data_IF_526511812913
#
_entry.id   IF_526511812913
#
_cell.length_a   1.000
_cell.length_b   1.000
_cell.length_c   1.000
_cell.angle_alpha   90.00
_cell.angle_beta   90.00
_cell.angle_gamma   90.00
#
_symmetry.space_group_name_H-M   'P 1'
#
loop_
_entity.id
_entity.type
_entity.pdbx_description
1 polymer ?
#
# COMPACT_ATOMS: atom_id res chain seq x y z
N UNK A 1 -11.04 -13.88 -1.37
CA UNK A 1 -10.37 -12.76 -0.63
C UNK A 1 -9.76 -14.17 0.30
N UNK A 2 -8.05 -14.06 -0.23
CA UNK A 2 -6.93 -15.24 0.28
C UNK A 2 -6.25 -14.42 0.70
N UNK A 3 -5.87 -15.20 2.20
CA UNK A 3 -4.67 -14.98 3.11
C UNK A 3 -3.76 -15.10 2.17
N UNK A 4 -2.81 -14.57 1.70
CA UNK A 4 -1.40 -14.54 0.54
C UNK A 4 0.18 -14.66 1.92
N UNK A 5 0.43 -14.28 2.37
CA UNK A 5 1.36 -14.20 3.35
C UNK A 5 1.54 -13.19 4.64
N UNK A 6 2.47 -13.64 5.59
CA UNK A 6 2.67 -12.55 6.37
C UNK A 6 4.26 -12.13 6.45
N UNK A 7 4.37 -10.70 6.67
CA UNK A 7 5.60 -10.22 6.49
C UNK A 7 5.90 -9.90 8.00
N UNK A 8 7.28 -10.18 8.66
CA UNK A 8 7.44 -9.53 9.92
C UNK A 8 8.46 -8.67 9.71
N UNK A 9 7.96 -7.51 10.32
CA UNK A 9 8.82 -6.66 11.03
C UNK A 9 9.18 -6.11 12.00
N UNK A 10 10.32 -6.64 12.57
CA UNK A 10 10.60 -6.87 13.76
C UNK A 10 9.80 -7.48 14.32
N UNK A 11 8.93 -6.71 15.92
CA UNK A 11 7.88 -8.20 16.56
C UNK A 11 7.00 -7.51 15.70
N UNK A 12 6.44 -6.72 14.66
CA UNK A 12 4.82 -6.36 14.20
C UNK A 12 4.81 -7.27 12.98
N UNK A 13 4.08 -7.92 12.86
CA UNK A 13 3.59 -8.67 11.52
C UNK A 13 2.37 -8.21 11.04
N UNK A 14 2.49 -7.66 9.21
CA UNK A 14 1.75 -7.04 8.10
C UNK A 14 1.11 -8.57 7.85
N UNK A 15 -0.37 -8.61 7.48
CA UNK A 15 -0.85 -9.69 6.98
C UNK A 15 -1.10 -9.25 5.22
N UNK A 16 -1.00 -9.75 4.54
CA UNK A 16 -1.34 -9.37 2.87
C UNK A 16 -2.47 -10.68 2.88
N UNK A 17 -3.39 -9.89 2.41
CA UNK A 17 -4.67 -10.32 1.78
C UNK A 17 -4.55 -10.23 -0.05
N UNK A 18 -5.53 -11.00 -0.72
CA UNK A 18 -5.32 -10.68 -2.57
C UNK A 18 -7.19 -10.77 -2.45
N UNK A 19 -7.42 -10.07 -3.66
CA UNK A 19 -8.47 -10.32 -3.93
C UNK A 19 -8.32 -9.26 -5.54
N UNK A 20 -9.86 -10.28 -6.29
CA UNK A 20 -9.71 -9.85 -7.80
C UNK A 20 -10.70 -8.94 -7.99
N UNK A 21 -11.31 -8.66 -7.02
CA UNK A 21 -12.45 -7.26 -6.65
C UNK A 21 -12.23 -6.72 -5.51
N UNK A 22 -12.07 -5.19 -5.90
CA UNK A 22 -12.40 -3.90 -4.73
C UNK A 22 -13.26 -4.34 -3.83
N UNK A 23 -14.37 -4.30 -4.56
CA UNK A 23 -15.85 -4.82 -3.26
C UNK A 23 -16.02 -5.79 -2.34
N UNK A 24 -14.82 -6.67 -2.63
CA UNK A 24 -14.70 -7.69 -1.51
C UNK A 24 -13.82 -7.30 -0.64
N UNK A 25 -12.66 -6.44 -0.89
CA UNK A 25 -12.09 -5.74 -0.12
C UNK A 25 -12.74 -5.11 0.63
N UNK A 26 -13.46 -4.36 1.04
CA UNK A 26 -14.36 -3.18 0.95
C UNK A 26 -15.37 -3.55 1.79
N UNK A 27 -16.33 -4.50 1.47
CA UNK A 27 -17.15 -6.10 2.25
C UNK A 27 -16.13 -6.09 3.39
N UNK A 28 -15.20 -6.82 3.21
CA UNK A 28 -14.30 -7.52 4.09
C UNK A 28 -13.67 -6.46 5.98
N UNK A 29 -13.45 -5.52 5.35
CA UNK A 29 -13.04 -4.26 5.74
C UNK A 29 -14.12 -3.48 7.26
N UNK A 30 -15.24 -3.34 6.21
CA UNK A 30 -16.78 -3.36 6.66
C UNK A 30 -17.16 -3.80 7.48
N UNK A 31 -16.89 -5.03 7.98
CA UNK A 31 -17.05 -6.46 8.60
C UNK A 31 -16.13 -5.85 10.27
N UNK A 32 -15.23 -5.67 10.48
CA UNK A 32 -13.94 -5.34 11.51
C UNK A 32 -14.94 -4.49 12.16
N UNK A 33 -14.32 -4.46 13.55
CA UNK A 33 -14.90 -3.47 14.85
C UNK A 33 -14.35 -2.34 14.57
N UNK A 34 -15.01 -1.30 15.01
CA UNK A 34 -14.37 0.06 14.96
C UNK A 34 -14.90 0.86 13.92
N UNK A 35 -14.57 2.16 14.08
CA UNK A 35 -14.90 3.21 12.93
C UNK A 35 -13.40 3.09 12.12
N UNK A 36 -13.96 3.59 10.64
CA UNK A 36 -13.07 3.44 9.62
C UNK A 36 -12.80 4.58 9.01
N UNK A 37 -11.88 5.46 8.48
CA UNK A 37 -11.50 6.47 8.07
C UNK A 37 -10.75 6.36 7.01
N UNK A 38 -11.59 6.41 5.72
CA UNK A 38 -10.97 5.67 4.56
C UNK A 38 -10.00 7.24 4.27
N UNK A 39 -8.61 7.80 3.56
CA UNK A 39 -7.76 8.66 3.11
C UNK A 39 -7.81 8.34 1.28
N UNK A 40 -8.11 8.48 0.70
CA UNK A 40 -8.54 8.64 -0.92
C UNK A 40 -7.89 9.78 -1.46
N UNK A 41 -7.68 9.89 -2.79
CA UNK A 41 -7.51 11.01 -3.55
C UNK A 41 -8.61 11.01 -5.04
N UNK A 42 -8.59 12.25 -5.60
CA UNK A 42 -9.94 12.06 -6.40
C UNK A 42 -10.03 10.74 -7.57
N UNK A 43 -8.75 10.31 -7.62
CA UNK A 43 -8.86 9.17 -8.74
C UNK A 43 -9.24 7.81 -8.26
N UNK A 44 -9.16 7.52 -6.66
CA UNK A 44 -9.85 6.52 -5.83
C UNK A 44 -10.52 6.60 -5.41
N UNK A 45 -10.95 7.94 -5.50
CA UNK A 45 -12.75 7.85 -5.07
C UNK A 45 -13.73 6.81 -5.06
N UNK A 46 -13.46 7.22 -6.84
CA UNK A 46 -14.71 5.78 -7.66
C UNK A 46 -14.57 4.66 -6.61
N UNK A 47 -13.62 4.20 -6.10
CA UNK A 47 -13.96 2.69 -5.30
C UNK A 47 -14.86 2.93 -4.32
N UNK A 48 -14.45 4.14 -3.29
CA UNK A 48 -15.45 4.11 -2.03
C UNK A 48 -17.07 4.02 -2.38
N UNK A 49 -17.68 3.16 -1.48
CA UNK A 49 -18.86 2.81 -1.47
C UNK A 49 -19.98 4.35 -0.50
N UNK A 50 -21.61 3.68 -0.22
CA UNK A 50 -22.32 4.48 0.22
C UNK A 50 -21.92 4.44 1.73
N UNK A 51 -21.82 5.23 2.34
CA UNK A 51 -21.63 5.67 3.99
C UNK A 51 -20.64 5.30 4.43
N UNK A 52 -18.66 5.35 4.20
CA UNK A 52 -18.00 5.18 4.37
C UNK A 52 -17.76 6.97 4.95
N UNK A 53 -16.67 6.48 6.11
CA UNK A 53 -16.34 7.72 6.34
C UNK A 53 -14.87 8.61 5.85
N UNK A 54 -14.68 9.08 5.41
CA UNK A 54 -13.68 9.42 4.50
C UNK A 54 -13.00 10.56 4.40
N UNK A 55 -11.87 10.61 3.74
CA UNK A 55 -11.22 12.30 3.37
C UNK A 55 -10.64 11.63 1.96
N UNK A 56 -10.90 13.00 1.38
CA UNK A 56 -9.98 12.90 -0.07
C UNK A 56 -8.54 14.33 -0.07
N UNK A 57 -8.10 13.73 -0.53
CA UNK A 57 -6.40 14.40 -0.96
C UNK A 57 -6.39 14.82 -1.84
N UNK A 58 -5.82 15.99 -2.24
CA UNK A 58 -5.49 15.85 -4.29
C UNK A 58 -4.61 14.94 -4.35
N UNK A 59 -4.68 14.72 -5.38
CA UNK A 59 -3.89 14.01 -6.57
C UNK A 59 -2.49 14.46 -6.45
N UNK A 60 -1.15 13.06 -6.33
CA UNK A 60 0.12 13.08 -6.46
C UNK A 60 0.57 13.70 -5.59
N UNK A 61 2.19 13.61 -5.70
CA UNK A 61 2.72 13.87 -4.65
C UNK A 61 3.17 15.43 -4.11
N UNK A 62 2.10 16.50 -4.65
CA UNK A 62 2.14 17.72 -3.98
C UNK A 62 0.96 17.52 -2.79
N UNK A 63 0.47 16.36 -2.74
CA UNK A 63 -0.68 16.38 -1.09
C UNK A 63 0.92 15.54 -0.28
N UNK A 64 1.58 15.48 -0.61
CA UNK A 64 2.84 14.69 0.29
C UNK A 64 3.76 15.95 1.05
N UNK A 65 2.83 16.43 1.88
CA UNK A 65 3.14 16.79 2.80
C UNK A 65 2.74 17.36 4.64
N UNK A 66 3.94 17.86 5.80
CA UNK A 66 2.98 17.82 6.93
C UNK A 66 1.64 18.42 7.04
N UNK A 67 1.06 19.34 6.15
CA UNK A 67 -0.02 20.28 6.30
C UNK A 67 -1.50 18.62 5.93
N UNK A 68 -1.00 17.85 5.20
CA UNK A 68 -2.19 16.92 4.79
C UNK A 68 -1.94 15.72 6.00
N UNK A 69 -0.99 15.45 6.57
CA UNK A 69 -0.84 15.30 7.83
C UNK A 69 -1.71 16.08 9.19
N UNK A 70 -1.66 16.88 9.46
CA UNK A 70 -2.11 17.75 10.58
C UNK A 70 -3.96 17.77 10.66
N UNK A 71 -4.43 17.37 8.72
CA UNK A 71 -5.36 18.13 8.01
C UNK A 71 -6.09 16.28 8.36
N UNK A 72 -5.54 14.97 7.91
CA UNK A 72 -6.25 13.83 8.36
C UNK A 72 -6.13 13.82 9.93
N UNK A 73 -5.41 14.02 10.68
CA UNK A 73 -5.48 14.48 12.10
C UNK A 73 -7.12 14.93 12.75
N UNK A 74 -6.71 16.27 12.33
CA UNK A 74 -7.90 17.33 12.87
C UNK A 74 -8.97 16.34 12.49
N UNK A 75 -9.49 16.06 11.37
CA UNK A 75 -10.41 15.25 10.80
C UNK A 75 -10.87 14.45 11.71
N UNK A 76 -9.84 13.13 11.90
CA UNK A 76 -10.11 12.00 12.75
C UNK A 76 -10.58 12.79 14.22
N UNK A 77 -9.61 13.66 14.77
CA UNK A 77 -10.40 13.94 16.10
C UNK A 77 -11.36 14.61 16.00
N UNK A 78 -11.83 15.54 15.00
CA UNK A 78 -13.36 15.87 15.16
C UNK A 78 -14.55 14.71 15.00
N UNK A 79 -14.08 14.17 14.47
CA UNK A 79 -14.95 12.97 13.90
C UNK A 79 -15.18 11.83 15.35
N UNK A 80 -14.18 12.27 16.11
CA UNK A 80 -14.19 10.89 17.49
C UNK A 80 -13.82 9.69 17.10
N UNK A 81 -12.75 9.35 16.55
CA UNK A 81 -11.97 8.66 15.94
C UNK A 81 -11.21 7.72 17.25
N UNK A 82 -11.50 7.51 17.65
CA UNK A 82 -10.07 6.88 19.41
C UNK A 82 -8.99 6.11 18.33
N UNK A 83 -8.32 5.56 19.19
CA UNK A 83 -7.22 4.73 19.00
C UNK A 83 -7.24 3.53 18.47
N UNK A 84 -8.13 3.26 18.90
CA UNK A 84 -9.06 1.47 18.26
C UNK A 84 -9.53 1.26 17.23
N UNK A 85 -9.96 2.48 16.38
CA UNK A 85 -10.53 2.75 15.59
C UNK A 85 -9.56 2.48 13.92
N UNK A 86 -9.72 2.07 12.95
CA UNK A 86 -8.72 2.11 11.89
C UNK A 86 -8.49 3.45 10.87
N UNK A 87 -7.27 3.60 10.56
CA UNK A 87 -7.30 4.64 9.07
C UNK A 87 -6.96 3.84 8.23
N UNK A 88 -7.76 3.90 6.79
CA UNK A 88 -7.77 2.99 5.94
C UNK A 88 -7.37 3.63 4.61
N UNK A 89 -6.39 3.64 4.12
CA UNK A 89 -5.30 3.96 3.09
C UNK A 89 -6.39 2.97 1.79
N UNK A 90 -6.37 4.06 0.53
CA UNK A 90 -7.30 3.53 -0.26
C UNK A 90 -6.54 4.28 -1.45
N UNK A 91 -5.56 4.50 -2.01
CA UNK A 91 -4.61 4.79 -3.45
C UNK A 91 -3.27 4.03 -3.53
N UNK A 92 -2.70 4.96 -4.44
CA UNK A 92 -1.27 4.38 -4.48
C UNK A 92 -0.13 5.10 -3.34
N UNK A 93 0.74 4.78 -3.77
CA UNK A 93 1.84 4.81 -2.97
C UNK A 93 2.33 6.48 -1.50
N UNK A 94 1.68 7.54 -2.73
CA UNK A 94 1.75 8.74 -1.81
C UNK A 94 0.53 8.75 -0.55
N UNK A 95 -0.81 7.99 -1.02
CA UNK A 95 -1.77 8.01 -0.19
C UNK A 95 -1.41 7.12 1.24
N UNK A 96 -1.17 5.53 0.46
CA UNK A 96 -0.15 4.64 1.78
C UNK A 96 0.89 5.82 2.80
N UNK A 97 1.91 6.32 1.99
CA UNK A 97 2.70 7.02 3.28
C UNK A 97 2.12 8.12 4.02
N UNK A 98 0.94 8.43 3.32
CA UNK A 98 0.48 9.64 4.08
C UNK A 98 -0.07 9.38 5.48
N UNK A 99 -1.30 7.85 4.78
CA UNK A 99 -2.28 7.06 5.86
C UNK A 99 -1.38 7.04 6.58
N UNK A 100 -0.33 6.20 6.58
CA UNK A 100 0.91 5.22 7.41
C UNK A 100 1.05 6.21 8.52
N UNK A 101 1.85 7.41 7.91
CA UNK A 101 2.37 8.69 8.58
C UNK A 101 1.38 9.42 9.83
N UNK A 102 0.31 9.55 9.37
CA UNK A 102 -0.68 9.70 9.89
C UNK A 102 -1.38 9.10 10.88
N UNK A 103 -1.44 8.01 10.58
CA UNK A 103 -1.88 6.77 11.70
C UNK A 103 -0.90 6.44 12.80
N UNK A 104 0.08 6.86 12.54
CA UNK A 104 1.50 6.63 13.20
C UNK A 104 1.72 7.33 14.79
N UNK A 105 1.31 8.98 13.98
CA UNK A 105 0.90 9.93 15.24
C UNK A 105 -0.31 10.21 16.12
N UNK A 106 -1.92 9.57 15.15
CA UNK A 106 -2.74 9.73 15.80
C UNK A 106 -2.93 8.90 17.07
N UNK A 107 -2.66 9.31 18.15
CA UNK A 107 -2.68 9.15 19.65
C UNK A 107 -1.33 7.99 19.94
N UNK A 108 -0.42 8.26 19.68
CA UNK A 108 1.02 7.80 19.44
C UNK A 108 0.85 6.31 19.14
N UNK A 109 -0.28 5.96 17.47
CA UNK A 109 -0.45 4.99 17.11
C UNK A 109 -1.63 4.57 17.15
N UNK A 110 -2.30 3.97 15.98
CA UNK A 110 -3.85 3.98 15.64
C UNK A 110 -3.39 2.74 14.66
N UNK A 111 -5.19 1.79 14.68
CA UNK A 111 -4.86 0.65 13.39
C UNK A 111 -4.76 1.07 12.49
N UNK A 112 -4.15 0.75 11.53
CA UNK A 112 -3.70 0.94 9.92
C UNK A 112 -4.22 -0.36 9.00
N UNK A 113 -4.74 -0.27 8.14
CA UNK A 113 -4.78 -1.00 6.87
C UNK A 113 -4.51 -0.63 5.77
N UNK A 114 -3.90 -1.12 4.82
CA UNK A 114 -3.24 -0.32 2.98
C UNK A 114 -4.02 -0.99 2.06
N UNK A 115 -4.87 -0.57 1.38
CA UNK A 115 -5.23 -1.07 -0.01
C UNK A 115 -5.13 0.08 -0.94
N UNK A 116 -3.24 -0.90 -1.78
CA UNK A 116 -2.50 0.32 -2.87
C UNK A 116 -3.26 -0.37 -3.91
N UNK A 117 -3.66 0.83 -4.76
CA UNK A 117 -4.34 0.62 -5.87
C UNK A 117 -3.04 0.99 -7.68
N UNK A 118 -2.07 1.53 -7.05
CA UNK A 118 -1.24 1.28 -8.00
C UNK A 118 -0.34 -0.35 -7.73
N UNK A 119 0.29 -0.63 -9.20
CA UNK A 119 0.87 -1.58 -9.21
C UNK A 119 2.50 -1.43 -8.47
N UNK A 120 2.48 -0.56 -8.18
CA UNK A 120 4.21 0.42 -7.86
C UNK A 120 3.64 -0.16 -6.29
N UNK A 121 2.93 1.10 -5.79
CA UNK A 121 2.44 0.17 -4.07
C UNK A 121 2.34 -1.20 -3.62
N UNK A 122 1.87 -1.68 -4.66
CA UNK A 122 0.99 -3.33 -4.37
C UNK A 122 2.73 -4.00 -4.14
N UNK A 123 3.56 -3.86 -5.24
CA UNK A 123 4.47 -4.88 -5.11
C UNK A 123 6.13 -3.97 -4.40
N UNK A 124 5.80 -2.96 -4.14
CA UNK A 124 6.85 -2.07 -3.07
C UNK A 124 6.10 -1.14 -1.86
N UNK A 125 5.52 -0.02 -2.20
CA UNK A 125 5.24 0.95 -1.04
C UNK A 125 4.24 0.21 0.16
N UNK A 126 3.33 -0.99 -0.04
CA UNK A 126 2.50 -1.41 0.89
C UNK A 126 3.29 -2.17 1.64
N UNK A 127 4.47 -2.60 1.74
CA UNK A 127 5.68 -3.60 2.44
C UNK A 127 6.42 -2.93 2.72
N UNK A 128 6.52 -2.92 4.23
CA UNK A 128 8.44 -2.60 4.81
C UNK A 128 8.19 -1.64 5.36
N UNK A 129 6.87 -1.23 6.02
CA UNK A 129 6.32 0.08 7.15
C UNK A 129 7.15 1.66 7.36
N UNK A 130 8.04 1.95 5.57
CA UNK A 130 7.98 3.18 5.91
C UNK A 130 6.89 3.72 5.70
N UNK A 131 6.35 5.11 6.03
CA UNK A 131 5.30 6.01 6.47
C UNK A 131 6.59 7.45 6.17
N UNK A 132 6.46 8.43 5.51
CA UNK A 132 6.46 9.86 5.41
C UNK A 132 6.07 10.64 4.67
N UNK A 133 5.97 12.26 4.49
CA UNK A 133 6.20 12.99 3.86
C UNK A 133 7.34 13.83 3.04
N UNK A 134 7.21 14.32 2.06
CA UNK A 134 8.47 15.53 1.90
C UNK A 134 8.86 16.79 2.59
N UNK A 135 9.90 17.17 3.11
CA UNK A 135 10.42 17.99 3.50
C UNK A 135 11.62 19.01 2.79
N UNK A 136 11.14 20.41 2.84
CA UNK A 136 12.41 20.98 2.30
C UNK A 136 13.00 20.46 0.77
N UNK A 137 12.17 20.67 -0.15
CA UNK A 137 12.52 20.04 -1.29
C UNK A 137 12.96 18.53 -1.23
N UNK A 138 13.06 17.43 0.13
CA UNK A 138 13.94 16.41 0.33
C UNK A 138 12.19 15.33 0.15
N UNK A 139 12.33 14.37 -0.59
CA UNK A 139 11.62 13.11 -0.87
C UNK A 139 11.33 12.41 0.50
N UNK A 140 10.27 12.06 1.23
CA UNK A 140 10.47 11.34 2.18
C UNK A 140 11.12 11.67 3.33
N UNK A 141 11.41 13.21 3.58
CA UNK A 141 12.12 13.38 4.94
C UNK A 141 11.50 13.04 5.98
N UNK A 142 10.44 12.85 6.62
CA UNK A 142 10.04 13.38 7.39
C UNK A 142 8.95 12.23 7.63
N UNK A 143 9.12 10.99 8.48
CA UNK A 143 8.12 9.96 8.45
C UNK A 143 8.58 8.64 9.55
N UNK A 144 8.24 7.69 9.94
CA UNK A 144 8.51 6.35 10.67
C UNK A 144 8.46 5.13 10.06
N UNK A 145 8.83 4.51 10.75
CA UNK A 145 8.35 3.00 10.38
C UNK A 145 7.48 2.42 11.63
N UNK A 146 6.35 2.64 10.67
CA UNK A 146 4.30 1.99 11.35
C UNK A 146 4.37 0.83 10.22
N UNK A 147 4.51 -0.32 10.65
CA UNK A 147 3.65 -1.28 9.72
C UNK A 147 2.48 -1.20 10.10
N UNK A 148 1.71 -1.89 9.06
CA UNK A 148 0.02 -2.09 8.90
C UNK A 148 -0.35 -3.28 9.47
N UNK A 149 -1.38 -3.24 9.94
CA UNK A 149 -2.09 -4.92 10.80
C UNK A 149 -2.41 -5.87 9.47
N UNK A 150 -2.84 -4.93 7.95
CA UNK A 150 -3.39 -5.69 6.82
C UNK A 150 -2.97 -5.06 5.94
N UNK A 151 -2.81 -5.78 4.50
CA UNK A 151 -2.62 -4.97 3.31
C UNK A 151 -3.06 -5.81 2.60
N UNK A 152 -4.29 -5.55 1.60
CA UNK A 152 -5.21 -5.59 0.53
C UNK A 152 -5.26 -5.65 -0.55
N UNK A 153 -4.57 -6.14 -1.62
CA UNK A 153 -4.08 -6.11 -2.83
C UNK A 153 -5.51 -6.59 -3.64
N UNK A 154 -5.77 -5.43 -4.16
CA UNK A 154 -7.05 -5.71 -5.05
C UNK A 154 -6.36 -6.06 -6.63
N UNK A 155 -6.62 -6.83 -7.80
CA UNK A 155 -5.75 -7.01 -9.32
C UNK A 155 -7.07 -6.21 -9.76
N UNK A 156 -7.86 -5.89 -9.67
CA UNK A 156 -8.94 -5.36 -10.53
C UNK A 156 -8.67 -3.53 -10.56
N UNK A 157 -7.89 -3.17 -9.88
CA UNK A 157 -7.46 -1.80 -9.48
C UNK A 157 -6.79 -1.20 -10.43
N UNK A 158 -5.66 -2.27 -11.16
CA UNK A 158 -4.78 -1.96 -11.96
C UNK A 158 -5.24 -2.01 -13.22
N UNK A 159 -6.91 -2.53 -13.31
CA UNK A 159 -7.45 -2.25 -15.02
C UNK A 159 -7.77 -0.82 -15.19
N UNK A 160 -7.80 0.50 -13.98
CA UNK A 160 -8.32 1.21 -14.10
C UNK A 160 -7.48 2.55 -14.70
N UNK A 161 -5.71 1.68 -14.09
CA UNK A 161 -4.80 2.79 -14.20
C UNK A 161 -4.21 3.06 -15.62
N UNK A 162 -3.50 4.03 -15.58
CA UNK A 162 -2.84 4.47 -17.38
C UNK A 162 -1.77 3.52 -17.66
N UNK A 163 -1.72 3.50 -18.45
CA UNK A 163 -0.72 2.46 -19.13
C UNK A 163 0.78 3.05 -18.83
N UNK A 164 0.97 4.13 -18.39
CA UNK A 164 2.42 4.80 -18.00
C UNK A 164 2.43 4.38 -16.53
N UNK A 165 1.65 4.30 -15.72
CA UNK A 165 1.50 4.20 -13.83
C UNK A 165 1.56 2.66 -13.43
N UNK A 166 0.89 1.64 -14.96
CA UNK A 166 1.29 0.53 -14.38
C UNK A 166 2.69 0.20 -15.38
N UNK A 167 3.00 0.28 -16.19
CA UNK A 167 4.12 0.16 -16.43
C UNK A 167 5.26 0.65 -15.76
N UNK A 168 5.35 2.06 -14.88
CA UNK A 168 6.32 2.36 -13.66
C UNK A 168 6.38 1.21 -12.57
N UNK A 169 5.28 0.78 -12.27
CA UNK A 169 5.14 -0.64 -11.41
C UNK A 169 6.16 -1.65 -11.98
N UNK A 170 5.67 -2.17 -13.26
CA UNK A 170 6.48 -2.77 -14.03
C UNK A 170 8.21 -3.08 -13.82
N UNK A 171 8.37 -1.38 -14.12
CA UNK A 171 9.77 -1.29 -13.70
C UNK A 171 10.59 -1.73 -12.15
N UNK A 172 9.50 -1.57 -11.44
CA UNK A 172 10.10 -2.40 -9.48
C UNK A 172 9.90 -4.22 -9.78
N UNK A 173 8.99 -4.24 -10.49
CA UNK A 173 8.73 -5.57 -10.83
C UNK A 173 9.96 -6.38 -11.02
N UNK A 174 10.72 -5.18 -12.62
CA UNK A 174 11.78 -6.10 -12.84
C UNK A 174 13.46 -5.70 -12.07
N UNK A 175 13.29 -4.89 -11.35
CA UNK A 175 14.17 -4.24 -10.07
C UNK A 175 14.48 -5.49 -9.57
N UNK A 176 13.11 -6.42 -8.23
CA UNK A 176 13.01 -7.45 -7.71
C UNK A 176 13.63 -8.52 -8.68
N UNK A 177 13.04 -8.73 -9.88
CA UNK A 177 13.55 -10.01 -10.65
C UNK A 177 15.21 -9.92 -11.01
N UNK A 178 15.87 -9.22 -11.15
CA UNK A 178 17.42 -8.80 -11.11
C UNK A 178 17.84 -8.64 -9.77
N UNK A 179 17.27 -8.94 -8.40
CA UNK A 179 17.62 -9.19 -6.95
C UNK A 179 17.33 -9.84 -6.77
N UNK A 180 16.90 -10.73 -7.33
CA UNK A 180 15.98 -12.29 -6.96
C UNK A 180 17.44 -12.92 -6.82
N UNK A 181 17.66 -14.05 -5.67
CA UNK A 181 18.41 -14.75 -5.90
C UNK A 181 18.44 -16.39 -7.26
N UNK A 182 16.85 -16.22 -7.46
CA UNK A 182 16.34 -17.43 -8.80
C UNK A 182 16.14 -16.54 -9.76
N UNK A 183 15.85 -17.61 -10.89
CA UNK A 183 15.44 -17.33 -12.21
C UNK A 183 13.98 -17.50 -12.19
N UNK A 184 13.53 -17.50 -11.42
CA UNK A 184 11.98 -17.83 -11.23
C UNK A 184 11.68 -16.61 -11.62
N UNK A 185 11.15 -15.58 -10.98
CA UNK A 185 10.57 -14.35 -11.43
C UNK A 185 10.78 -14.02 -13.16
N UNK A 186 12.11 -14.00 -13.14
CA UNK A 186 12.85 -13.42 -14.47
C UNK A 186 12.44 -14.27 -15.67
N UNK A 187 12.09 -15.39 -15.42
CA UNK A 187 11.46 -16.30 -16.48
C UNK A 187 10.08 -16.60 -16.69
N UNK A 188 9.15 -16.23 -15.68
CA UNK A 188 8.11 -15.75 -15.10
C UNK A 188 7.27 -14.57 -16.05
N UNK A 189 7.96 -13.65 -15.94
CA UNK A 189 7.89 -12.17 -16.69
C UNK A 189 8.52 -12.14 -18.21
N UNK A 190 9.26 -13.19 -18.95
CA UNK A 190 9.81 -13.60 -19.93
C UNK A 190 8.39 -13.97 -20.55
N UNK A 191 8.51 -15.63 -19.91
CA UNK A 191 7.51 -16.09 -20.31
C UNK A 191 5.85 -15.71 -20.61
N UNK A 192 5.38 -14.54 -19.83
CA UNK A 192 4.11 -13.99 -19.53
C UNK A 192 3.93 -12.97 -20.16
N UNK A 193 4.98 -12.34 -20.88
CA UNK A 193 4.82 -10.64 -21.05
C UNK A 193 3.66 -10.75 -22.04
N UNK A 194 3.35 -11.01 -22.35
CA UNK A 194 2.18 -10.41 -23.38
C UNK A 194 1.03 -10.43 -22.51
N UNK A 195 0.64 -11.35 -21.76
CA UNK A 195 -0.58 -11.49 -20.87
C UNK A 195 -0.58 -10.36 -19.64
N UNK A 196 0.57 -10.06 -18.97
CA UNK A 196 1.30 -8.95 -17.84
C UNK A 196 0.94 -7.53 -18.28
N UNK A 197 1.44 -7.74 -20.20
CA UNK A 197 0.96 -6.29 -20.25
C UNK A 197 -0.17 -5.70 -20.95
N UNK A 198 -0.93 -6.74 -21.39
CA UNK A 198 -2.83 -6.41 -21.48
C UNK A 198 -3.36 -6.86 -19.95
N UNK A 199 -2.76 -6.70 -18.86
CA UNK A 199 -2.96 -6.75 -17.43
C UNK A 199 -3.86 -8.59 -17.26
N UNK A 200 -3.83 -9.49 -17.94
CA UNK A 200 -4.53 -10.62 -17.75
C UNK A 200 -4.80 -10.93 -16.15
N UNK A 201 -5.35 -11.07 -15.55
CA UNK A 201 -5.51 -11.06 -13.92
C UNK A 201 -5.01 -11.96 -12.93
N UNK A 202 -4.63 -13.09 -13.85
CA UNK A 202 -4.63 -14.25 -13.13
C UNK A 202 -2.68 -14.27 -13.26
N UNK A 203 -2.04 -13.62 -14.66
CA UNK A 203 -0.66 -13.39 -14.95
C UNK A 203 -0.28 -12.62 -13.68
N UNK A 204 -0.34 -10.92 -13.69
CA UNK A 204 -0.54 -10.20 -13.12
C UNK A 204 -0.67 -10.50 -11.41
N UNK A 205 -1.84 -11.04 -10.71
CA UNK A 205 -1.96 -11.87 -9.46
C UNK A 205 -0.61 -12.51 -9.37
N UNK A 206 -0.12 -13.72 -9.99
CA UNK A 206 0.83 -14.11 -9.82
C UNK A 206 2.43 -13.67 -9.50
N UNK A 207 2.82 -12.43 -10.46
CA UNK A 207 3.82 -11.86 -11.10
C UNK A 207 4.12 -10.91 -9.75
N UNK A 208 2.52 -10.67 -9.30
CA UNK A 208 2.72 -9.51 -7.78
C UNK A 208 3.46 -10.50 -6.25
N UNK A 209 2.70 -11.66 -6.47
CA UNK A 209 2.97 -12.58 -5.57
C UNK A 209 4.33 -13.11 -5.47
N UNK A 210 5.36 -13.16 -6.90
CA UNK A 210 6.70 -13.31 -6.50
C UNK A 210 7.29 -12.26 -6.50
N UNK A 211 6.99 -11.15 -7.03
CA UNK A 211 7.47 -9.91 -6.97
C UNK A 211 7.79 -9.39 -5.17
N UNK A 212 6.19 -9.91 -4.62
CA UNK A 212 6.52 -9.42 -2.84
C UNK A 212 7.34 -10.55 -2.64
N UNK A 213 7.14 -12.06 -2.42
CA UNK A 213 8.41 -12.75 -2.29
C UNK A 213 10.00 -12.02 -2.19
N UNK A 214 10.47 -11.51 -3.10
CA UNK A 214 11.95 -11.35 -3.46
C UNK A 214 11.59 -9.90 -2.63
N UNK A 215 10.97 -9.03 -2.39
CA UNK A 215 10.80 -8.15 -1.59
C UNK A 215 10.67 -8.22 0.14
N UNK A 216 9.63 -8.74 0.38
CA UNK A 216 9.78 -9.32 1.62
C UNK A 216 11.11 -10.30 2.15
N UNK A 217 11.76 -10.89 1.68
CA UNK A 217 13.13 -11.35 2.05
C UNK A 217 13.79 -10.86 2.26
N UNK A 218 14.12 -9.34 1.66
CA UNK A 218 15.26 -8.37 1.98
C UNK A 218 14.25 -7.72 3.79
N UNK A 219 13.01 -7.36 3.40
CA UNK A 219 12.61 -6.98 4.28
C UNK A 219 12.73 -7.59 5.56
N UNK A 220 12.47 -8.83 5.79
CA UNK A 220 12.84 -9.50 7.00
C UNK A 220 14.00 -9.57 7.33
N UNK A 221 15.05 -9.29 6.40
CA UNK A 221 16.52 -9.69 7.18
C UNK A 221 17.09 -8.43 7.66
N UNK A 222 16.52 -6.72 7.05
CA UNK A 222 16.89 -5.81 7.43
C UNK A 222 15.54 -4.49 7.68
N UNK A 223 14.82 -4.90 8.78
CA UNK A 223 13.23 -4.78 8.96
C UNK A 223 13.42 -2.61 9.17
N UNK A 224 14.73 -2.45 8.91
CA UNK A 224 14.70 -0.52 9.55
C UNK A 224 15.89 -0.02 8.91
N UNK A 225 16.94 -0.86 8.33
CA UNK A 225 17.95 -0.54 6.96
C UNK A 225 19.07 -0.36 7.53
N UNK A 226 19.35 -1.02 8.79
CA UNK A 226 20.45 -0.40 9.67
C UNK A 226 21.69 -1.59 8.70
N UNK A 227 22.15 -2.40 8.34
CA UNK A 227 22.28 -3.62 7.52
C UNK A 227 23.09 -3.30 6.93
N UNK A 228 21.85 -2.46 5.58
CA UNK A 228 22.02 -2.05 4.29
C UNK A 228 22.33 -2.80 3.16
N UNK A 229 21.21 -3.81 3.77
CA UNK A 229 20.59 -5.16 2.89
C UNK A 229 19.45 -4.90 2.35
N UNK A 230 18.96 -3.49 2.90
CA UNK A 230 17.71 -3.44 1.97
C UNK A 230 17.73 -2.24 1.19
#
# INVERSE_FOLDING_TARGET
MEHLMNCKLGEKTTSLFLSTDIKEVLSDISLLSGKKLFIADENTKGFLTQGEDYILLSCGEEAKHLKSIEYIISEAKSRGFSRDDTFVALGGGVICDITGFAASLYMRGANLILIPTTLLSQVDASVGGKTGVDFDNSKNFIGTFYPSSRVYLSIDTLLTLTSSEYKNGLGEVLKHALLSKDSELTQYLTTHKEAIFIRDIEKVKEMIVMSLKVKMSYIERDPQEQEGIR
#
